data_IF_596243911337
#
_entry.id   IF_596243911337
#
_cell.length_a   1.000
_cell.length_b   1.000
_cell.length_c   1.000
_cell.angle_alpha   90.00
_cell.angle_beta   90.00
_cell.angle_gamma   90.00
#
_symmetry.space_group_name_H-M   'P 1'
#
loop_
_entity.id
_entity.type
_entity.pdbx_description
1 polymer ?
#
# COMPACT_ATOMS: atom_id res chain seq x y z
N UNK A 1 -41.33 -29.42 -26.98
CA UNK A 1 -40.92 -30.40 -26.24
C UNK A 1 -39.65 -31.22 -26.06
N UNK A 2 -38.90 -30.65 -25.22
CA UNK A 2 -38.15 -30.91 -23.93
C UNK A 2 -38.19 -32.15 -23.43
N UNK A 3 -37.16 -32.78 -22.89
CA UNK A 3 -36.10 -32.22 -21.83
C UNK A 3 -34.48 -33.24 -22.24
N UNK A 4 -33.89 -32.92 -21.53
CA UNK A 4 -33.00 -32.13 -20.54
C UNK A 4 -30.98 -32.35 -20.58
N UNK A 5 -30.85 -31.13 -20.85
CA UNK A 5 -29.13 -31.39 -20.77
C UNK A 5 -28.66 -31.67 -19.12
N UNK A 6 -27.87 -32.88 -19.41
CA UNK A 6 -27.12 -33.15 -18.38
C UNK A 6 -25.56 -32.04 -18.23
N UNK A 7 -26.08 -31.15 -18.00
CA UNK A 7 -24.53 -29.75 -17.61
C UNK A 7 -24.50 -30.40 -15.88
N UNK A 8 -22.79 -30.45 -15.79
CA UNK A 8 -22.19 -29.80 -14.53
C UNK A 8 -23.08 -30.86 -13.33
N UNK A 9 -22.26 -31.52 -12.25
CA UNK A 9 -21.30 -30.66 -11.14
C UNK A 9 -20.63 -32.08 -10.66
N UNK A 10 -19.50 -32.09 -10.96
CA UNK A 10 -18.35 -32.84 -11.08
C UNK A 10 -17.82 -31.53 -9.29
N UNK A 11 -18.51 -31.44 -8.51
CA UNK A 11 -17.82 -30.67 -7.39
C UNK A 11 -16.63 -31.83 -6.61
N UNK A 12 -15.77 -32.16 -7.47
CA UNK A 12 -14.09 -32.31 -6.57
C UNK A 12 -13.57 -31.15 -6.75
N UNK A 13 -13.71 -30.63 -5.66
CA UNK A 13 -12.78 -29.94 -4.87
C UNK A 13 -12.64 -31.22 -3.16
N UNK A 14 -12.53 -31.85 -3.57
CA UNK A 14 -11.80 -32.56 -2.40
C UNK A 14 -10.34 -32.12 -2.13
N UNK A 15 -10.03 -31.14 -1.41
CA UNK A 15 -9.08 -30.86 -0.88
C UNK A 15 -9.04 -31.81 0.19
N UNK A 16 -8.15 -32.88 -0.09
CA UNK A 16 -7.75 -34.10 0.55
C UNK A 16 -6.58 -33.67 1.70
N UNK A 17 -7.47 -32.55 2.52
CA UNK A 17 -6.61 -32.27 3.72
C UNK A 17 -5.84 -33.23 4.43
N UNK A 18 -4.72 -33.96 4.48
CA UNK A 18 -3.62 -34.62 4.88
C UNK A 18 -3.15 -34.18 6.40
N UNK A 19 -4.40 -34.37 7.17
CA UNK A 19 -4.10 -33.71 8.87
C UNK A 19 -2.89 -34.40 9.59
N UNK A 20 -2.59 -35.51 8.80
CA UNK A 20 -1.45 -35.64 9.62
C UNK A 20 0.07 -35.22 9.39
N UNK A 21 0.37 -35.24 8.23
CA UNK A 21 0.83 -33.94 7.60
C UNK A 21 1.14 -32.54 8.02
N UNK A 22 0.05 -31.46 8.56
CA UNK A 22 0.00 -30.67 9.01
C UNK A 22 0.20 -30.75 10.56
N UNK A 23 -0.05 -31.86 11.24
CA UNK A 23 0.10 -32.14 12.83
C UNK A 23 1.29 -32.64 12.51
N UNK A 24 2.43 -33.05 12.14
CA UNK A 24 3.52 -33.05 12.18
C UNK A 24 4.79 -31.76 11.98
N UNK A 25 4.20 -31.26 11.21
CA UNK A 25 4.42 -29.96 10.73
C UNK A 25 4.27 -28.73 11.81
N UNK A 26 3.25 -28.84 12.05
CA UNK A 26 2.96 -27.49 13.67
C UNK A 26 3.61 -28.32 14.43
N UNK A 27 3.51 -29.83 15.36
CA UNK A 27 4.56 -30.00 15.83
C UNK A 27 6.03 -29.84 15.81
N UNK A 28 6.55 -29.70 14.48
CA UNK A 28 8.13 -29.24 14.07
C UNK A 28 8.20 -27.80 14.37
N UNK A 29 7.62 -26.91 13.90
CA UNK A 29 7.11 -25.88 14.49
C UNK A 29 7.44 -25.21 15.63
N UNK A 30 6.36 -25.96 16.51
CA UNK A 30 6.28 -25.56 18.45
C UNK A 30 7.44 -26.38 18.58
N UNK A 31 8.37 -27.45 18.33
CA UNK A 31 9.64 -27.40 19.23
C UNK A 31 10.65 -26.33 18.43
N UNK A 32 10.52 -25.88 17.61
CA UNK A 32 11.85 -24.49 17.09
C UNK A 32 11.49 -23.80 17.61
N UNK A 33 10.03 -23.39 17.80
CA UNK A 33 9.72 -21.74 18.56
C UNK A 33 9.87 -22.36 20.31
N UNK A 34 9.60 -23.04 20.73
CA UNK A 34 9.36 -23.17 21.82
C UNK A 34 11.06 -23.36 22.63
N UNK A 35 12.31 -23.41 21.92
CA UNK A 35 13.44 -23.52 22.36
C UNK A 35 14.32 -22.62 21.70
N UNK A 36 15.19 -21.34 22.57
CA UNK A 36 15.49 -19.97 22.58
C UNK A 36 16.50 -20.08 21.42
N UNK A 37 17.29 -21.68 21.26
CA UNK A 37 18.56 -21.43 20.55
C UNK A 37 17.83 -22.04 18.98
N UNK A 38 17.59 -22.74 19.22
CA UNK A 38 16.31 -23.20 17.72
C UNK A 38 15.56 -22.06 16.99
N UNK A 39 15.14 -21.14 18.01
CA UNK A 39 14.14 -19.99 17.58
C UNK A 39 15.50 -19.04 17.00
N UNK A 40 16.24 -18.29 17.56
CA UNK A 40 17.64 -18.25 16.92
C UNK A 40 18.23 -18.11 15.88
N UNK A 41 18.57 -19.88 16.10
CA UNK A 41 19.18 -20.02 14.49
C UNK A 41 18.11 -20.11 13.33
N UNK A 42 16.52 -20.18 13.60
CA UNK A 42 15.85 -19.93 12.55
C UNK A 42 16.06 -19.07 12.39
N UNK A 43 15.59 -17.88 12.83
CA UNK A 43 15.40 -16.54 12.93
C UNK A 43 16.63 -15.68 12.63
N UNK A 44 18.16 -16.45 12.51
CA UNK A 44 18.86 -15.72 11.90
C UNK A 44 19.22 -16.07 10.15
N UNK A 45 18.82 -17.67 10.10
CA UNK A 45 18.52 -17.77 8.48
C UNK A 45 17.18 -17.38 8.10
N UNK A 46 16.40 -16.87 8.31
CA UNK A 46 15.31 -16.32 8.00
C UNK A 46 15.76 -14.77 7.38
N UNK A 47 16.63 -14.25 8.22
CA UNK A 47 16.76 -12.48 8.13
C UNK A 47 17.85 -12.56 7.08
N UNK A 48 18.56 -13.52 7.28
CA UNK A 48 19.80 -13.83 5.88
C UNK A 48 18.96 -14.13 4.31
N UNK A 49 18.10 -14.64 4.81
CA UNK A 49 16.88 -15.67 3.43
C UNK A 49 15.74 -14.30 3.06
N UNK A 50 15.26 -13.54 4.32
CA UNK A 50 14.32 -12.10 3.35
C UNK A 50 14.89 -11.27 2.60
N UNK A 51 16.41 -11.08 2.85
CA UNK A 51 17.24 -10.12 1.59
C UNK A 51 17.16 -11.06 0.00
N UNK A 52 16.57 -11.97 -0.09
CA UNK A 52 16.93 -12.48 -1.20
C UNK A 52 15.88 -13.35 -1.85
N UNK A 53 14.89 -13.60 -0.98
CA UNK A 53 13.66 -14.55 -0.97
C UNK A 53 12.03 -14.17 -0.83
N UNK A 54 11.82 -12.90 -1.29
CA UNK A 54 10.02 -12.79 -1.78
C UNK A 54 9.87 -13.55 -2.81
N UNK A 55 9.33 -14.85 -2.61
CA UNK A 55 8.65 -15.60 -3.40
C UNK A 55 8.69 -16.83 -3.31
N UNK A 56 7.54 -16.95 -2.17
CA UNK A 56 6.83 -18.58 -2.05
C UNK A 56 5.88 -17.75 -3.07
N UNK A 57 5.42 -18.21 -4.26
CA UNK A 57 4.65 -17.92 -5.80
C UNK A 57 3.32 -17.42 -4.95
N UNK A 58 3.60 -15.92 -6.04
CA UNK A 58 2.22 -15.36 -5.45
C UNK A 58 1.01 -16.12 -5.82
N UNK A 59 -0.03 -16.77 -4.62
CA UNK A 59 -1.51 -16.83 -5.06
C UNK A 59 -1.73 -15.52 -6.40
N UNK A 60 -2.33 -16.23 -7.40
CA UNK A 60 -2.61 -14.90 -8.38
C UNK A 60 -3.32 -13.53 -8.07
N UNK A 61 -3.49 -13.81 -6.76
CA UNK A 61 -4.09 -12.54 -5.97
C UNK A 61 -3.31 -11.35 -4.84
N UNK A 62 -3.02 -10.10 -5.92
CA UNK A 62 -1.99 -9.41 -5.24
C UNK A 62 -2.29 -8.64 -4.04
N UNK A 63 -1.64 -8.11 -3.13
CA UNK A 63 -1.86 -7.41 -1.92
C UNK A 63 -3.30 -7.01 -1.50
N UNK A 64 -3.86 -7.76 -0.69
CA UNK A 64 -5.13 -7.49 -0.15
C UNK A 64 -5.24 -6.02 -0.06
N UNK A 65 -6.00 -5.39 -0.75
CA UNK A 65 -6.98 -4.28 -0.61
C UNK A 65 -7.76 -4.18 0.31
N UNK A 66 -7.79 -3.48 1.25
CA UNK A 66 -9.29 -3.53 2.06
C UNK A 66 -9.69 -1.88 2.20
N UNK A 67 -9.04 -1.40 1.45
CA UNK A 67 -9.55 0.13 1.80
C UNK A 67 -9.29 1.13 0.69
N UNK A 68 -10.50 2.09 -0.49
CA UNK A 68 -9.31 3.31 -0.96
C UNK A 68 -10.09 4.37 -0.49
N UNK A 69 -9.06 4.86 -0.29
CA UNK A 69 -8.88 6.73 -0.04
C UNK A 69 -8.52 7.24 -0.65
N UNK A 70 -9.31 8.80 -0.73
CA UNK A 70 -8.95 10.31 -1.64
C UNK A 70 -7.75 10.35 -1.24
N UNK A 71 -6.28 11.24 -1.69
CA UNK A 71 -5.53 11.95 -1.27
C UNK A 71 -5.66 13.15 -0.46
N UNK A 72 -7.01 13.66 -0.79
CA UNK A 72 -7.23 14.72 0.13
C UNK A 72 -7.51 14.50 1.81
N UNK A 73 -7.54 12.93 2.23
CA UNK A 73 -8.09 12.30 3.35
C UNK A 73 -6.44 12.30 3.94
N UNK A 74 -5.55 12.43 3.15
CA UNK A 74 -4.46 12.54 3.53
C UNK A 74 -3.43 14.02 4.69
N UNK A 75 -2.88 13.61 5.58
CA UNK A 75 -2.22 14.96 6.17
C UNK A 75 -1.14 14.87 5.37
N UNK A 76 -0.91 16.20 4.90
CA UNK A 76 0.40 16.17 3.87
C UNK A 76 1.89 16.76 4.95
N UNK A 77 2.78 16.29 4.51
CA UNK A 77 3.73 16.56 5.81
C UNK A 77 4.77 17.72 4.73
N UNK A 78 5.32 18.52 5.18
CA UNK A 78 6.47 19.31 4.63
C UNK A 78 7.56 19.72 5.46
N UNK A 79 9.24 19.00 4.80
CA UNK A 79 10.30 18.70 5.84
C UNK A 79 10.64 20.56 5.61
N UNK A 80 10.18 21.36 6.45
CA UNK A 80 10.82 22.85 6.54
C UNK A 80 10.55 22.71 7.81
N UNK A 81 11.35 22.67 9.04
CA UNK A 81 11.45 23.14 10.64
C UNK A 81 10.18 22.84 11.33
N UNK A 82 9.83 21.87 11.58
CA UNK A 82 8.58 21.29 12.28
C UNK A 82 9.04 21.32 14.09
N UNK A 83 10.23 21.28 14.14
CA UNK A 83 10.58 20.91 15.30
C UNK A 83 11.47 22.28 15.77
N UNK A 84 11.33 23.51 15.99
CA UNK A 84 11.26 24.69 16.34
C UNK A 84 10.61 25.47 16.04
N UNK A 85 10.07 25.17 17.62
CA UNK A 85 9.24 26.52 18.57
C UNK A 85 8.80 27.70 17.71
N UNK A 86 7.57 27.50 17.29
CA UNK A 86 6.40 28.76 17.15
C UNK A 86 6.90 29.85 17.16
N UNK A 87 7.81 30.17 16.44
CA UNK A 87 8.52 31.43 15.76
C UNK A 87 7.46 32.48 14.81
N UNK A 88 6.58 33.64 15.32
CA UNK A 88 5.73 34.42 14.22
C UNK A 88 6.72 34.70 13.74
N UNK A 89 6.50 34.62 11.84
CA UNK A 89 6.82 35.74 11.27
C UNK A 89 5.28 35.03 10.33
N UNK A 90 4.19 36.30 10.24
CA UNK A 90 3.51 36.54 9.31
C UNK A 90 4.35 36.87 7.86
N UNK A 91 3.50 36.61 6.65
CA UNK A 91 4.15 37.10 5.52
C UNK A 91 5.22 36.22 4.37
N UNK A 92 4.88 34.91 3.89
CA UNK A 92 5.50 34.44 2.76
C UNK A 92 4.57 33.23 2.29
N UNK A 93 3.74 33.32 1.80
CA UNK A 93 2.98 32.49 0.72
C UNK A 93 3.38 30.82 1.36
N UNK A 94 2.78 30.56 2.15
CA UNK A 94 2.76 29.32 2.65
C UNK A 94 2.03 27.79 1.58
N UNK A 95 0.91 28.34 0.88
CA UNK A 95 0.73 27.44 -0.29
C UNK A 95 1.67 26.92 -1.01
N UNK A 96 2.31 27.62 -1.60
CA UNK A 96 3.50 27.09 -2.89
C UNK A 96 4.54 25.80 -2.34
N UNK A 97 4.70 25.42 -0.62
CA UNK A 97 5.29 24.64 -0.91
C UNK A 97 4.81 23.01 -0.87
N UNK A 98 5.17 22.70 -1.90
CA UNK A 98 4.78 20.89 -1.96
C UNK A 98 5.01 20.41 -0.88
N UNK A 99 4.36 19.55 -0.41
CA UNK A 99 4.65 18.19 0.71
C UNK A 99 5.62 17.10 0.13
N UNK A 100 5.77 16.41 0.79
CA UNK A 100 7.42 15.70 0.84
C UNK A 100 6.44 14.14 0.86
N UNK A 101 5.34 13.63 1.79
CA UNK A 101 4.58 12.85 2.20
C UNK A 101 3.80 13.14 2.81
N UNK A 102 2.54 11.98 2.44
CA UNK A 102 1.26 12.07 3.01
C UNK A 102 0.99 11.02 4.00
N UNK A 103 0.38 11.52 5.00
CA UNK A 103 0.06 10.27 6.02
C UNK A 103 -1.24 10.25 5.84
N UNK A 104 -1.87 8.71 6.49
CA UNK A 104 -3.29 8.45 7.39
C UNK A 104 -3.16 7.34 7.80
N UNK A 105 -4.31 8.03 9.53
CA UNK A 105 -4.30 7.16 10.63
C UNK A 105 -4.39 5.15 9.96
N UNK A 106 -3.79 4.64 10.58
CA UNK A 106 -4.02 3.34 10.78
C UNK A 106 -5.18 2.65 12.11
N UNK A 107 -5.94 1.47 12.22
CA UNK A 107 -6.34 1.34 13.41
C UNK A 107 -5.87 0.64 14.21
N UNK A 108 -4.52 -0.10 13.57
CA UNK A 108 -3.55 -0.47 15.27
C UNK A 108 -2.70 0.70 15.34
N UNK A 109 -2.93 2.27 15.25
CA UNK A 109 -2.12 3.63 15.93
C UNK A 109 -0.86 3.27 15.33
N UNK A 110 -0.86 2.67 13.99
CA UNK A 110 0.53 3.65 13.13
C UNK A 110 -0.42 4.53 12.22
N UNK A 111 0.23 4.49 11.19
CA UNK A 111 0.13 5.13 9.99
C UNK A 111 0.07 4.47 8.68
N UNK A 112 -0.27 4.89 7.46
CA UNK A 112 0.09 4.53 6.29
C UNK A 112 0.80 5.91 5.45
N UNK A 113 1.77 5.58 4.70
CA UNK A 113 3.11 6.89 4.47
C UNK A 113 2.84 6.82 2.83
N UNK A 114 3.14 7.62 2.07
CA UNK A 114 3.12 7.97 0.58
C UNK A 114 3.97 9.11 0.38
N UNK A 115 4.89 8.61 -0.11
CA UNK A 115 5.85 9.86 -0.54
C UNK A 115 5.21 10.50 -1.99
N UNK A 116 5.69 11.65 -2.34
CA UNK A 116 5.46 12.15 -3.32
C UNK A 116 6.52 11.84 -4.56
N UNK A 117 7.93 11.42 -4.08
CA UNK A 117 7.80 10.22 -5.63
C UNK A 117 7.23 9.06 -5.87
N UNK A 118 6.61 8.27 -5.17
CA UNK A 118 5.93 7.36 -5.11
C UNK A 118 4.34 7.72 -6.25
N UNK A 119 4.15 8.81 -5.82
CA UNK A 119 3.17 9.28 -6.67
C UNK A 119 3.13 9.82 -7.90
N UNK A 120 4.15 10.24 -8.07
CA UNK A 120 5.15 10.65 -9.65
C UNK A 120 4.90 9.22 -10.05
N UNK A 121 5.96 8.05 -9.66
CA UNK A 121 5.58 6.63 -10.28
C UNK A 121 4.80 6.02 -10.41
N UNK A 122 3.32 6.47 -9.75
CA UNK A 122 2.57 5.99 -10.50
C UNK A 122 1.65 4.93 -9.25
N UNK A 123 2.35 4.72 -8.20
CA UNK A 123 2.36 4.08 -6.95
C UNK A 123 1.03 4.21 -6.66
N UNK A 124 -0.29 3.70 -6.76
CA UNK A 124 -1.72 3.91 -5.74
C UNK A 124 -1.51 2.89 -4.28
N UNK A 125 -0.63 1.87 -4.11
CA UNK A 125 -1.00 1.01 -3.41
C UNK A 125 -0.14 1.13 -2.20
N UNK A 126 -0.59 1.11 -0.97
CA UNK A 126 1.18 1.51 0.40
C UNK A 126 0.13 0.47 1.18
N UNK A 127 1.04 -0.43 2.10
CA UNK A 127 0.84 -0.88 3.57
C UNK A 127 1.40 0.22 4.34
N UNK A 128 0.13 -0.21 5.41
CA UNK A 128 0.78 0.09 6.73
C UNK A 128 2.10 -0.84 7.59
N UNK A 129 2.88 0.00 8.11
CA UNK A 129 4.39 -0.69 8.98
C UNK A 129 3.87 -1.34 10.23
N UNK A 130 2.68 -1.39 11.17
CA UNK A 130 2.17 -1.89 12.17
C UNK A 130 1.47 -2.97 11.58
N UNK A 131 0.51 -3.26 10.71
CA UNK A 131 -0.35 -4.21 10.82
C UNK A 131 -0.24 -4.80 9.26
N UNK A 132 0.64 -4.61 8.46
CA UNK A 132 0.62 -4.99 6.92
C UNK A 132 -0.45 -5.03 6.07
N UNK A 133 -1.37 -4.08 6.66
CA UNK A 133 -2.82 -4.19 6.01
C UNK A 133 -2.42 -3.33 4.85
N UNK A 134 -3.04 -3.39 3.47
CA UNK A 134 -3.01 -2.23 2.43
C UNK A 134 -3.86 -1.54 1.92
N UNK A 135 -4.16 -0.25 1.69
CA UNK A 135 -4.76 0.48 0.99
C UNK A 135 -4.70 0.82 -0.70
N UNK A 136 -5.81 1.07 -1.07
CA UNK A 136 -5.54 2.10 -2.27
C UNK A 136 -5.82 3.70 -2.36
N UNK A 137 -4.76 4.39 -2.66
CA UNK A 137 -4.75 5.78 -2.81
C UNK A 137 -5.21 6.56 -4.03
N UNK A 138 -6.42 7.47 -4.04
CA UNK A 138 -6.79 7.77 -5.27
C UNK A 138 -6.52 9.51 -5.19
N UNK A 139 -5.78 10.14 -6.26
CA UNK A 139 -4.93 10.56 -6.76
C UNK A 139 -5.25 11.01 -7.97
N UNK A 140 -5.62 12.27 -8.90
CA UNK A 140 -5.62 12.74 -9.90
C UNK A 140 -4.10 14.25 -10.39
N UNK A 141 -4.01 13.35 -11.41
CA UNK A 141 -2.39 14.14 -11.62
C UNK A 141 -2.82 15.38 -12.53
N UNK A 142 -2.65 16.85 -12.44
CA UNK A 142 -3.22 17.68 -12.57
C UNK A 142 -2.17 18.46 -13.73
N UNK A 143 -2.07 18.19 -14.86
CA UNK A 143 -0.88 18.25 -15.83
C UNK A 143 -1.22 20.41 -16.29
N UNK A 144 0.14 20.61 -15.58
CA UNK A 144 -0.04 22.15 -15.79
C UNK A 144 0.14 22.09 -17.43
N UNK A 145 -0.94 23.04 -17.78
CA UNK A 145 -0.92 23.02 -19.51
C UNK A 145 0.04 24.59 -19.31
N UNK A 146 0.86 24.63 -19.94
CA UNK A 146 1.94 25.65 -20.40
C UNK A 146 0.97 26.30 -21.84
N UNK A 147 -0.17 26.44 -21.75
CA UNK A 147 -0.75 26.86 -23.00
C UNK A 147 -1.98 27.90 -22.19
N UNK A 148 -1.55 29.24 -21.86
CA UNK A 148 -1.87 30.45 -22.19
C UNK A 148 -1.65 31.15 -23.16
N UNK A 149 -2.72 30.90 -24.09
CA UNK A 149 -2.58 31.53 -25.45
C UNK A 149 -3.26 33.24 -25.15
N UNK A 150 -2.26 33.87 -25.96
CA UNK A 150 -2.33 35.36 -26.06
C UNK A 150 -3.46 35.67 -27.49
N UNK A 151 -4.51 35.45 -27.63
CA UNK A 151 -5.29 36.18 -28.82
C UNK A 151 -5.66 38.09 -28.23
N UNK A 152 -5.04 38.67 -27.70
CA UNK A 152 -5.11 39.83 -28.45
C UNK A 152 -5.08 40.26 -29.78
N UNK A 153 -6.33 40.58 -30.62
CA UNK A 153 -6.66 41.48 -31.75
C UNK A 153 -7.86 41.17 -32.01
N UNK A 154 -8.68 42.16 -32.36
CA UNK A 154 -9.10 43.55 -32.27
C UNK A 154 -10.31 44.31 -32.99
N UNK A 155 -10.78 44.78 -32.47
CA UNK A 155 -12.05 45.93 -33.72
C UNK A 155 -13.17 45.06 -33.86
N UNK A 156 -14.19 45.31 -32.64
CA UNK A 156 -15.41 45.50 -33.37
C UNK A 156 -16.31 47.05 -33.67
N UNK A 157 -15.85 48.04 -34.84
CA UNK A 157 -16.38 48.93 -35.40
C UNK A 157 -17.75 48.62 -35.93
N UNK A 158 -18.82 48.35 -35.51
CA UNK A 158 -20.25 49.21 -36.54
C UNK A 158 -20.92 49.48 -36.33
#
# INVERSE_FOLDING_TARGET
MEEAGSDLNTNDDNDDYDYDTDIRLINEAKSILLDPIKKQQWLDSFSSTSTITSAKEPTKTGPHIFRNISLDEFTPHHTSQDDREKGENEDEDEDDQQPEYFTYPCRCSSEFKITLEQLEENVEVVGCEGCGEWIRVGYEVVEEDDQHHPQDQDQNQA
#
